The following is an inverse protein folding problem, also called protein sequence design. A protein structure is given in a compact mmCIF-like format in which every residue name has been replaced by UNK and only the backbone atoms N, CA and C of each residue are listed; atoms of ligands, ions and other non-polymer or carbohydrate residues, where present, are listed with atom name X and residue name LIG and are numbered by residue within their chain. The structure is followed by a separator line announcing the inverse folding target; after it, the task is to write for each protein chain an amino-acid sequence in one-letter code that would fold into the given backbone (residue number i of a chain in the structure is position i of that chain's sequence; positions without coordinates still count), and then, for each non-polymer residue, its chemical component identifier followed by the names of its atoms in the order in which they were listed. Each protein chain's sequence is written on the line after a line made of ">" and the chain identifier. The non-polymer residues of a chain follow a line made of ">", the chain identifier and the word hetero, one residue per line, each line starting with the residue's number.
data_IF_738330304733
#
_entry.id   IF_738330304733
#
_cell.length_a   1.000
_cell.length_b   1.000
_cell.length_c   1.000
_cell.angle_alpha   90.00
_cell.angle_beta   90.00
_cell.angle_gamma   90.00
#
_symmetry.space_group_name_H-M   'P 1'
#
loop_
_entity.id
_entity.type
_entity.pdbx_description
1 polymer ?
#
# COMPACT_ATOMS: atom_id res chain seq x y z
N UNK A 1 7.24 5.02 -23.06
CA UNK A 1 7.97 6.09 -22.14
C UNK A 1 7.00 6.19 -21.31
N UNK A 2 5.60 6.82 -20.97
CA UNK A 2 5.00 7.28 -19.91
C UNK A 2 4.75 6.37 -18.62
N UNK A 3 4.70 4.58 -18.48
CA UNK A 3 4.73 3.83 -18.36
C UNK A 3 6.03 3.46 -17.02
N UNK A 4 7.12 4.12 -18.05
CA UNK A 4 8.65 4.31 -17.40
C UNK A 4 8.74 5.44 -16.35
N UNK A 5 8.46 6.37 -16.73
CA UNK A 5 8.22 7.95 -16.06
C UNK A 5 7.56 7.90 -14.90
N UNK A 6 5.90 6.97 -14.88
CA UNK A 6 5.67 6.68 -13.70
C UNK A 6 5.72 5.85 -12.95
N UNK A 7 6.59 4.74 -13.10
CA UNK A 7 7.03 4.35 -12.39
C UNK A 7 8.15 4.70 -11.90
N UNK A 8 9.48 5.49 -12.19
CA UNK A 8 9.98 6.36 -11.83
C UNK A 8 9.70 7.46 -10.77
N UNK A 9 8.63 8.01 -11.09
CA UNK A 9 8.10 9.39 -10.01
C UNK A 9 7.53 8.29 -8.74
N UNK A 10 6.81 7.47 -9.57
CA UNK A 10 6.06 6.98 -8.02
C UNK A 10 7.55 6.07 -7.05
N UNK A 11 8.82 5.38 -7.59
CA UNK A 11 9.67 5.34 -6.81
C UNK A 11 10.85 6.66 -5.96
N UNK A 12 10.54 7.25 -6.83
CA UNK A 12 11.56 8.90 -6.34
C UNK A 12 10.72 9.84 -5.23
N UNK A 13 9.56 10.14 -6.09
CA UNK A 13 8.79 11.15 -5.41
C UNK A 13 7.86 10.28 -4.36
N UNK A 14 7.08 9.56 -4.38
CA UNK A 14 6.18 8.96 -3.79
C UNK A 14 6.82 8.02 -2.19
N UNK A 15 7.76 7.01 -2.96
CA UNK A 15 8.12 6.08 -1.81
C UNK A 15 9.60 7.08 -1.39
N UNK A 16 10.47 7.59 -1.88
CA UNK A 16 11.84 8.60 -1.57
C UNK A 16 11.00 9.91 -0.89
N UNK A 17 10.44 10.09 -1.20
CA UNK A 17 9.82 11.58 -1.10
C UNK A 17 10.95 13.07 -1.80
N UNK A 18 11.76 12.47 -2.87
CA UNK A 18 12.74 13.28 -2.72
C UNK A 18 12.25 14.54 -3.31
N UNK A 19 12.75 15.59 -3.39
CA UNK A 19 12.11 16.99 -3.83
C UNK A 19 11.84 17.35 -5.00
N UNK A 20 10.67 17.91 -4.97
CA UNK A 20 10.03 18.58 -6.47
C UNK A 20 10.66 18.72 -7.23
N UNK A 21 11.62 19.95 -6.63
CA UNK A 21 12.30 20.78 -7.92
C UNK A 21 13.40 19.89 -8.33
N UNK A 22 13.44 18.69 -7.95
CA UNK A 22 15.38 17.93 -8.06
C UNK A 22 14.49 16.84 -9.10
N UNK A 23 13.16 16.68 -9.10
CA UNK A 23 12.76 15.22 -9.84
C UNK A 23 11.96 16.54 -11.29
N UNK A 24 11.85 17.80 -11.00
CA UNK A 24 11.52 18.87 -12.31
C UNK A 24 13.09 18.91 -13.13
N UNK A 25 13.75 19.43 -12.10
CA UNK A 25 14.93 19.27 -13.11
C UNK A 25 15.56 18.24 -13.90
N UNK A 26 15.40 16.94 -13.45
CA UNK A 26 16.09 15.64 -13.74
C UNK A 26 14.85 15.38 -14.76
N UNK A 27 13.66 15.67 -15.04
CA UNK A 27 12.33 15.31 -15.99
C UNK A 27 12.57 16.22 -17.33
N UNK A 28 12.97 17.73 -16.66
CA UNK A 28 13.47 18.38 -17.78
C UNK A 28 14.58 18.16 -18.52
N UNK A 29 16.06 17.84 -17.82
CA UNK A 29 17.41 16.82 -18.59
C UNK A 29 16.54 16.17 -20.00
N UNK A 30 15.75 15.02 -18.73
CA UNK A 30 15.26 14.02 -20.26
C UNK A 30 14.95 14.65 -21.26
N UNK A 31 13.23 15.56 -20.93
CA UNK A 31 13.08 15.99 -22.23
C UNK A 31 13.90 16.61 -23.09
N UNK A 32 14.82 17.51 -22.67
CA UNK A 32 15.64 17.98 -23.32
C UNK A 32 16.24 16.75 -24.20
N UNK A 33 17.15 15.71 -23.48
CA UNK A 33 17.55 14.77 -24.18
C UNK A 33 16.65 14.45 -25.57
N UNK A 34 15.91 14.27 -25.21
CA UNK A 34 14.55 12.90 -26.29
C UNK A 34 14.36 13.86 -27.26
N UNK A 35 14.27 15.07 -27.22
CA UNK A 35 13.79 16.24 -28.16
C UNK A 35 15.49 16.66 -28.87
N UNK A 36 16.37 16.92 -28.49
CA UNK A 36 17.51 17.44 -28.77
C UNK A 36 18.76 16.48 -29.38
N UNK A 37 18.60 15.30 -28.63
CA UNK A 37 19.93 14.17 -28.82
C UNK A 37 19.09 13.32 -29.57
N UNK A 38 17.64 12.71 -29.35
CA UNK A 38 17.29 12.13 -30.24
C UNK A 38 17.16 10.45 -29.06
N UNK A 39 16.92 10.41 -28.06
CA UNK A 39 17.75 9.70 -26.94
C UNK A 39 16.48 8.86 -27.00
N UNK A 40 16.56 7.36 -27.42
CA UNK A 40 15.90 6.30 -27.41
C UNK A 40 15.09 5.70 -25.73
N UNK A 41 14.11 5.30 -25.54
CA UNK A 41 13.45 4.98 -24.95
C UNK A 41 14.35 3.72 -23.24
N UNK A 42 14.79 2.98 -24.42
CA UNK A 42 16.30 1.89 -23.35
C UNK A 42 17.03 3.34 -22.78
N UNK A 43 17.76 4.01 -23.48
CA UNK A 43 19.05 5.05 -22.69
C UNK A 43 17.98 5.71 -21.96
N UNK A 44 17.10 6.21 -22.02
CA UNK A 44 15.80 7.05 -20.71
C UNK A 44 15.55 6.13 -19.67
N UNK A 45 15.85 4.65 -19.44
CA UNK A 45 15.61 3.80 -18.92
C UNK A 45 17.04 3.43 -18.26
N UNK A 46 17.69 3.12 -18.53
CA UNK A 46 19.06 3.26 -18.32
C UNK A 46 19.99 4.73 -17.62
N UNK A 47 19.21 6.02 -18.13
CA UNK A 47 19.92 6.94 -17.21
C UNK A 47 18.67 7.10 -15.93
N UNK A 48 17.31 6.83 -15.97
CA UNK A 48 16.75 6.52 -14.64
C UNK A 48 17.41 5.75 -13.77
N UNK A 49 17.66 4.54 -14.25
CA UNK A 49 18.14 3.57 -13.15
C UNK A 49 19.33 3.89 -12.49
N UNK A 50 20.40 4.62 -13.44
CA UNK A 50 21.62 5.09 -13.15
C UNK A 50 21.47 6.54 -11.93
N UNK A 51 20.24 7.18 -11.76
CA UNK A 51 19.92 8.37 -11.47
C UNK A 51 20.46 8.21 -9.68
N UNK A 52 20.76 9.12 -8.89
CA UNK A 52 21.00 9.37 -7.50
C UNK A 52 19.92 9.09 -6.65
N UNK A 53 18.86 9.55 -7.84
CA UNK A 53 17.50 9.73 -6.91
C UNK A 53 16.79 8.87 -6.98
N UNK A 54 17.17 7.66 -7.70
CA UNK A 54 16.61 6.01 -7.73
C UNK A 54 16.90 5.26 -6.95
N UNK A 55 16.37 4.85 -6.04
CA UNK A 55 16.69 3.93 -4.92
C UNK A 55 16.92 2.54 -5.21
N UNK A 56 18.14 1.93 -4.82
CA UNK A 56 17.88 0.38 -4.98
C UNK A 56 17.05 -0.47 -4.43
N UNK A 57 16.39 -1.42 -5.27
CA UNK A 57 15.58 -2.65 -5.22
C UNK A 57 15.36 -2.74 -3.85
N UNK A 58 16.33 -3.02 -2.88
CA UNK A 58 16.36 -3.31 -1.16
C UNK A 58 15.88 -1.90 -0.35
N UNK A 59 16.37 -0.91 -0.87
CA UNK A 59 15.96 0.73 -0.28
C UNK A 59 14.60 1.09 -1.12
N UNK A 60 14.05 0.59 -1.69
CA UNK A 60 12.77 1.00 -2.42
C UNK A 60 11.72 -0.43 -1.67
N UNK A 61 11.87 -1.29 -1.26
CA UNK A 61 11.33 -2.43 -0.84
C UNK A 61 11.39 -1.99 0.74
N UNK A 62 12.13 -1.78 1.57
CA UNK A 62 12.49 -1.18 3.22
C UNK A 62 11.73 -0.28 3.38
N UNK A 63 12.03 0.67 2.58
CA UNK A 63 10.83 2.03 2.48
C UNK A 63 9.77 1.66 2.07
N UNK A 64 8.99 0.90 1.33
CA UNK A 64 7.61 0.30 0.87
C UNK A 64 7.07 -0.32 2.24
N UNK A 65 7.56 -1.33 3.10
CA UNK A 65 7.29 -1.65 4.26
C UNK A 65 6.63 -1.06 5.16
N UNK A 66 7.56 0.30 5.17
CA UNK A 66 7.09 1.15 6.51
C UNK A 66 6.29 2.09 5.83
N UNK A 67 5.85 2.51 4.50
CA UNK A 67 5.01 3.44 4.45
C UNK A 67 4.07 3.73 4.47
N UNK A 68 3.05 5.06 4.76
CA UNK A 68 2.42 5.57 5.36
C UNK A 68 1.57 6.82 4.63
N UNK A 69 0.57 6.23 4.17
CA UNK A 69 -0.17 7.61 3.37
C UNK A 69 -1.07 8.00 4.26
N UNK A 70 -1.07 8.98 4.28
CA UNK A 70 -2.36 10.13 5.12
C UNK A 70 -3.21 9.93 3.98
N UNK A 71 -3.03 10.25 2.77
CA UNK A 71 -4.23 10.40 2.17
C UNK A 71 -4.69 9.36 1.58
N UNK A 72 -6.16 9.14 1.43
CA UNK A 72 -7.09 7.63 1.17
C UNK A 72 -6.50 7.67 -0.42
N UNK A 73 -6.63 8.63 -1.45
CA UNK A 73 -6.08 8.38 -2.29
C UNK A 73 -5.17 7.69 -2.66
N UNK A 74 -3.97 7.89 -2.15
CA UNK A 74 -2.60 7.23 -2.50
C UNK A 74 -2.99 5.45 -1.67
N UNK A 75 -3.32 5.67 -0.37
CA UNK A 75 -3.76 4.04 -0.34
C UNK A 75 -4.32 3.57 -1.03
N UNK A 76 -5.24 3.99 -1.88
CA UNK A 76 -6.43 3.49 -2.71
C UNK A 76 -5.83 3.03 -3.93
N UNK A 77 -5.08 3.96 -4.54
CA UNK A 77 -3.93 3.85 -5.44
C UNK A 77 -2.96 2.70 -5.45
N UNK A 78 -2.08 2.57 -4.68
CA UNK A 78 -1.48 1.40 -4.02
C UNK A 78 -1.51 -0.21 -3.88
N UNK A 79 -3.40 0.15 -3.25
CA UNK A 79 -3.60 -1.36 -3.10
C UNK A 79 -4.49 -1.89 -4.45
N UNK A 80 -4.71 -0.62 -5.28
CA UNK A 80 -5.68 -1.36 -6.52
C UNK A 80 -4.04 -2.26 -7.54
N UNK A 81 -3.02 -0.80 -7.40
CA UNK A 81 -2.04 -1.43 -8.20
C UNK A 81 -1.49 -2.95 -7.82
N UNK A 82 -1.54 -3.29 -6.59
CA UNK A 82 -0.73 -4.65 -5.89
C UNK A 82 -2.43 -5.38 -6.40
N UNK A 83 -3.72 -5.58 -6.45
CA UNK A 83 -4.51 -6.10 -6.74
C UNK A 83 -4.27 -6.36 -8.53
N UNK A 84 -4.20 -5.57 -9.15
CA UNK A 84 -4.12 -5.73 -10.35
C UNK A 84 -2.78 -6.57 -10.97
N UNK A 85 -1.81 -6.24 -10.29
CA UNK A 85 -0.51 -7.42 -9.79
C UNK A 85 -0.56 -9.07 -9.37
N UNK A 86 -1.69 -9.10 -8.97
CA UNK A 86 -1.75 -10.49 -8.08
C UNK A 86 -2.82 -11.15 -9.23
N UNK A 87 -4.06 -10.46 -9.68
CA UNK A 87 -5.55 -10.89 -10.19
C UNK A 87 -5.29 -10.65 -11.89
N UNK A 88 -5.10 -11.38 -12.63
CA UNK A 88 -5.88 -11.34 -14.18
C UNK A 88 -6.71 -10.72 -14.24
N UNK A 89 -6.81 -9.61 -15.14
CA UNK A 89 -8.00 -9.08 -15.15
C UNK A 89 -9.32 -9.07 -16.00
N UNK A 90 -9.61 -10.73 -16.01
CA UNK A 90 -10.68 -10.95 -16.12
C UNK A 90 -11.42 -11.54 -14.90
N UNK A 91 -10.50 -12.04 -13.73
CA UNK A 91 -11.09 -12.04 -12.04
C UNK A 91 -11.37 -10.75 -11.49
N UNK A 92 -11.10 -9.62 -11.59
CA UNK A 92 -11.40 -8.64 -11.38
C UNK A 92 -12.48 -7.90 -12.26
N UNK A 93 -13.67 -7.26 -11.20
CA UNK A 93 -14.19 -6.67 -11.93
C UNK A 93 -13.89 -5.30 -11.48
N UNK A 94 -12.82 -4.58 -12.54
CA UNK A 94 -12.62 -3.45 -12.53
C UNK A 94 -13.29 -2.26 -12.10
N UNK A 95 -14.82 -2.12 -12.75
CA UNK A 95 -15.54 -1.32 -11.86
C UNK A 95 -16.21 -1.50 -10.44
N UNK A 96 -15.82 -2.98 -9.98
CA UNK A 96 -15.93 -3.10 -8.38
C UNK A 96 -14.59 -2.69 -7.61
N UNK A 97 -13.81 -2.13 -7.72
CA UNK A 97 -12.21 -2.04 -7.69
C UNK A 97 -12.70 -0.20 -7.81
N UNK A 98 -12.90 0.35 -9.00
CA UNK A 98 -12.90 1.29 -9.01
C UNK A 98 -13.78 2.44 -8.05
N UNK A 99 -14.99 1.79 -7.82
CA UNK A 99 -16.11 2.10 -7.03
C UNK A 99 -16.13 1.59 -5.22
N UNK A 100 -14.54 0.66 -5.09
CA UNK A 100 -14.34 0.30 -3.61
C UNK A 100 -13.61 1.24 -2.88
N UNK A 101 -13.66 1.49 -1.62
CA UNK A 101 -13.23 2.37 -0.65
C UNK A 101 -12.17 1.26 0.57
N UNK A 102 -11.08 2.22 0.69
CA UNK A 102 -9.88 1.69 1.77
C UNK A 102 -10.67 1.71 3.27
N UNK A 103 -10.69 0.21 3.09
CA UNK A 103 -10.94 -0.24 4.68
C UNK A 103 -9.66 -0.64 5.52
N UNK A 104 -9.80 -0.13 6.87
CA UNK A 104 -8.67 -0.02 7.83
C UNK A 104 -9.18 -1.11 8.38
N UNK A 105 -8.47 -2.73 8.40
CA UNK A 105 -8.74 -3.52 9.25
C UNK A 105 -9.06 -3.44 11.13
N UNK A 106 -7.62 -2.93 11.93
CA UNK A 106 -7.94 -2.17 12.70
C UNK A 106 -8.48 -0.83 12.16
N UNK A 107 -9.44 -0.62 13.12
CA UNK A 107 -10.37 0.67 12.44
C UNK A 107 -9.36 2.29 13.74
N UNK A 108 -10.20 3.26 12.35
CA UNK A 108 -9.52 4.42 12.73
C UNK A 108 -9.92 4.86 14.29
N UNK A 109 -11.05 4.53 14.83
CA UNK A 109 -11.84 4.86 16.31
C UNK A 109 -11.84 2.98 17.04
N UNK A 110 -10.56 2.63 18.03
CA UNK A 110 -10.74 1.74 18.50
C UNK A 110 -12.25 2.16 20.19
N UNK A 111 -12.86 0.73 20.38
CA UNK A 111 -13.49 1.20 21.54
C UNK A 111 -12.71 -0.35 22.75
N UNK A 112 -13.75 -0.80 23.68
CA UNK A 112 -13.37 -1.45 24.69
C UNK A 112 -13.52 -2.75 24.08
N UNK A 113 -14.04 -3.45 23.06
CA UNK A 113 -13.72 -4.41 22.00
C UNK A 113 -11.90 -4.75 21.41
N UNK A 114 -11.97 -3.45 21.22
CA UNK A 114 -10.90 -3.57 20.32
C UNK A 114 -9.43 -3.52 21.30
N UNK A 115 -9.68 -2.62 22.29
CA UNK A 115 -8.50 -2.57 23.61
C UNK A 115 -8.43 -3.84 23.99
N UNK A 116 -9.32 -4.57 24.01
CA UNK A 116 -9.04 -6.11 24.77
C UNK A 116 -8.34 -7.11 23.85
N UNK A 117 -8.89 -6.44 22.45
CA UNK A 117 -8.75 -7.20 21.74
C UNK A 117 -6.95 -7.33 20.82
N UNK A 118 -6.09 -5.71 21.15
CA UNK A 118 -5.22 -5.30 20.93
C UNK A 118 -4.53 -6.10 22.28
N UNK A 119 -4.74 -5.50 23.20
CA UNK A 119 -4.13 -6.30 24.56
C UNK A 119 -3.63 -7.83 24.76
N UNK A 120 -5.04 -8.72 24.19
CA UNK A 120 -4.69 -10.14 23.99
C UNK A 120 -3.86 -10.33 23.43
N UNK A 121 -3.73 -9.99 21.99
CA UNK A 121 -3.22 -10.74 20.90
C UNK A 121 -1.72 -9.72 20.76
N UNK A 122 -1.34 -8.88 21.41
CA UNK A 122 -0.22 -8.43 21.07
C UNK A 122 1.02 -8.31 22.83
N UNK A 123 1.98 -8.87 22.84
CA UNK A 123 2.24 -9.46 24.26
C UNK A 123 2.57 -8.49 25.14
N UNK A 124 3.31 -6.95 24.26
CA UNK A 124 3.80 -6.06 24.33
C UNK A 124 2.94 -5.09 24.87
N UNK A 125 1.51 -5.06 24.61
CA UNK A 125 0.60 -4.12 24.64
C UNK A 125 -0.19 -4.44 26.02
N UNK A 126 -0.26 -3.57 27.45
CA UNK A 126 -0.21 -4.08 28.44
C UNK A 126 -1.65 -3.67 29.14
N UNK A 127 -2.46 -2.46 28.41
CA UNK A 127 -3.57 -1.84 29.03
C UNK A 127 -4.08 -0.61 27.83
N UNK A 128 -5.30 0.26 28.09
CA UNK A 128 -5.56 0.52 26.82
C UNK A 128 -5.03 1.85 26.36
N UNK A 129 -4.37 2.43 27.26
CA UNK A 129 -3.34 3.48 26.26
C UNK A 129 -2.09 3.17 25.64
N UNK A 130 -1.67 1.75 26.02
CA UNK A 130 -0.83 1.14 25.16
C UNK A 130 -1.58 0.48 23.51
N UNK A 131 -2.94 0.11 23.40
CA UNK A 131 -3.57 -0.31 22.44
C UNK A 131 -3.87 1.03 21.89
N UNK A 132 -4.51 2.12 22.45
CA UNK A 132 -4.53 3.78 21.29
C UNK A 132 -3.44 3.86 21.17
N UNK A 133 -1.56 3.83 21.50
CA UNK A 133 -0.61 3.71 20.54
C UNK A 133 -0.21 2.85 19.93
N UNK A 134 -0.58 1.67 20.09
CA UNK A 134 -0.52 0.68 19.34
C UNK A 134 -1.13 0.88 17.87
N UNK A 135 -2.21 1.24 17.93
CA UNK A 135 -3.67 1.81 17.19
C UNK A 135 -3.08 2.89 16.21
N UNK A 136 -2.89 4.06 17.00
CA UNK A 136 -2.46 4.98 16.23
C UNK A 136 -0.83 4.64 15.39
N UNK A 137 -0.05 3.73 15.68
CA UNK A 137 1.38 3.35 15.37
C UNK A 137 0.70 2.28 13.85
N UNK A 138 0.32 1.53 13.85
CA UNK A 138 -0.23 0.72 12.91
C UNK A 138 -0.75 1.12 11.89
N UNK A 139 -2.32 2.38 12.56
CA UNK A 139 -3.49 2.56 11.64
C UNK A 139 -3.15 2.12 10.24
N UNK A 140 -2.39 3.16 9.49
CA UNK A 140 -2.24 3.43 7.90
C UNK A 140 -1.22 2.99 7.46
N UNK A 141 -0.41 2.12 8.18
CA UNK A 141 0.21 0.83 7.90
C UNK A 141 -0.54 0.13 6.39
N UNK A 142 0.26 -0.35 5.56
CA UNK A 142 0.02 -1.03 4.41
C UNK A 142 -0.56 -2.39 4.60
N UNK A 143 -0.27 -2.89 5.80
CA UNK A 143 -0.88 -3.81 6.57
C UNK A 143 -1.64 -4.03 6.58
N UNK A 144 -2.29 -2.82 7.15
CA UNK A 144 -3.68 -2.43 8.28
C UNK A 144 -4.46 -2.45 7.12
N UNK A 145 -4.21 -2.11 5.98
CA UNK A 145 -5.41 -1.60 5.24
C UNK A 145 -5.67 -2.79 3.75
N UNK A 146 -7.19 -2.66 3.06
CA UNK A 146 -7.45 -3.50 2.61
C UNK A 146 -8.90 -2.60 1.81
N UNK A 147 -8.93 -3.72 0.91
CA UNK A 147 -10.02 -2.55 -0.57
C UNK A 147 -11.55 -3.55 -0.47
N UNK A 148 -12.77 -2.64 -0.30
CA UNK A 148 -13.59 -3.15 0.02
C UNK A 148 -15.09 -2.14 -0.65
N UNK A 149 -15.85 -3.03 -1.21
CA UNK A 149 -17.05 -2.12 -1.69
C UNK A 149 -17.66 -1.03 -0.46
N UNK A 150 -18.24 -0.44 -1.50
CA UNK A 150 -18.79 0.84 -0.07
C UNK A 150 -19.95 0.33 0.63
N UNK A 151 -20.73 0.08 0.10
CA UNK A 151 -22.06 -0.69 1.17
C UNK A 151 -21.08 -1.83 2.02
N UNK A 152 -19.93 -2.73 1.99
CA UNK A 152 -19.27 -3.08 3.00
C UNK A 152 -19.13 -2.22 3.56
N UNK A 153 -18.04 -1.36 3.43
CA UNK A 153 -17.13 -0.72 4.49
C UNK A 153 -18.51 0.20 5.55
N UNK A 154 -19.11 0.99 4.80
CA UNK A 154 -20.21 1.48 5.72
C UNK A 154 -20.90 0.58 7.17
N UNK A 155 -20.84 -0.86 6.65
CA UNK A 155 -21.18 -2.00 7.71
C UNK A 155 -20.08 -2.35 8.26
N UNK A 156 -18.70 -2.52 7.94
CA UNK A 156 -18.05 -3.03 8.79
C UNK A 156 -17.22 -1.88 9.76
N UNK A 157 -17.25 -0.99 9.68
CA UNK A 157 -17.14 0.38 10.94
C UNK A 157 -16.60 0.23 12.21
N UNK A 158 -16.92 -0.07 13.22
CA UNK A 158 -15.70 -0.18 14.62
C UNK A 158 -15.43 -1.51 14.81
N UNK A 159 -16.51 -2.49 14.16
CA UNK A 159 -16.86 -3.88 14.26
C UNK A 159 -16.13 -4.78 14.96
N UNK A 160 -16.10 -5.40 16.06
CA UNK A 160 -14.63 -6.32 16.36
C UNK A 160 -14.23 -6.89 15.37
N UNK A 161 -13.26 -7.40 14.97
CA UNK A 161 -12.50 -8.81 13.89
C UNK A 161 -12.63 -9.89 13.69
N UNK A 162 -13.48 -10.41 14.42
CA UNK A 162 -14.25 -11.42 13.99
C UNK A 162 -15.56 -11.48 13.64
N UNK A 163 -16.49 -10.29 13.70
CA UNK A 163 -17.41 -9.85 12.66
C UNK A 163 -16.60 -9.45 11.59
N UNK A 164 -16.09 -8.48 11.70
CA UNK A 164 -15.41 -8.17 9.75
C UNK A 164 -15.00 -9.21 9.15
N UNK A 165 -14.75 -10.30 10.07
CA UNK A 165 -13.79 -11.55 9.24
C UNK A 165 -15.06 -12.12 8.59
N UNK A 166 -16.18 -12.67 8.91
CA UNK A 166 -17.54 -13.12 8.45
C UNK A 166 -17.96 -12.21 7.18
N UNK A 167 -17.54 -10.76 7.03
CA UNK A 167 -17.87 -10.34 5.69
C UNK A 167 -16.63 -9.91 4.70
N UNK A 168 -15.21 -10.42 5.20
CA UNK A 168 -13.93 -10.31 4.51
C UNK A 168 -13.82 -12.07 3.87
N UNK A 169 -14.36 -13.07 4.14
CA UNK A 169 -14.55 -13.73 3.53
C UNK A 169 -15.42 -14.12 2.70
N UNK A 170 -16.53 -13.14 2.54
CA UNK A 170 -17.59 -13.43 1.57
C UNK A 170 -17.10 -12.37 0.25
N UNK A 171 -15.60 -11.87 0.39
CA UNK A 171 -15.36 -10.52 -0.47
C UNK A 171 -15.23 -11.07 -1.59
N UNK A 172 -15.41 -10.64 -2.87
CA UNK A 172 -14.60 -11.16 -4.09
C UNK A 172 -13.44 -10.61 -4.66
N UNK A 173 -13.33 -9.75 -3.90
CA UNK A 173 -11.56 -9.07 -3.86
C UNK A 173 -10.85 -10.16 -3.21
N UNK A 174 -9.54 -10.53 -3.96
CA UNK A 174 -8.89 -11.45 -3.26
C UNK A 174 -8.04 -10.98 -2.50
N UNK A 175 -7.25 -9.71 -2.46
CA UNK A 175 -6.82 -9.12 -1.08
C UNK A 175 -7.37 -9.33 -0.20
N UNK A 176 -8.84 -8.82 -0.38
CA UNK A 176 -9.92 -8.83 1.24
C UNK A 176 -9.96 -10.53 1.56
N UNK A 177 -10.23 -10.86 0.60
CA UNK A 177 -10.70 -12.40 0.96
C UNK A 177 -9.49 -13.44 1.36
N UNK A 178 -8.08 -13.10 0.85
CA UNK A 178 -6.70 -13.33 1.62
C UNK A 178 -6.60 -13.31 3.41
N UNK A 179 -7.57 -12.83 3.82
CA UNK A 179 -7.82 -12.01 5.46
C UNK A 179 -8.18 -13.31 6.15
N UNK A 180 -8.00 -14.70 5.67
CA UNK A 180 -8.92 -15.98 6.10
C UNK A 180 -7.40 -16.52 6.33
N UNK A 181 -6.15 -15.84 5.53
CA UNK A 181 -4.93 -16.63 6.14
C UNK A 181 -4.81 -15.90 7.74
N UNK A 182 -4.90 -14.79 8.13
CA UNK A 182 -4.88 -14.58 8.96
C UNK A 182 -5.81 -14.03 10.19
N UNK A 183 -5.75 -15.53 11.19
CA UNK A 183 -7.32 -15.58 11.99
C UNK A 183 -6.97 -14.74 13.16
N UNK A 184 -5.95 -14.40 13.72
CA UNK A 184 -5.60 -13.12 14.53
C UNK A 184 -5.08 -11.83 14.11
N UNK A 185 -6.10 -11.09 14.31
CA UNK A 185 -5.44 -9.73 13.81
C UNK A 185 -4.51 -8.78 14.54
N UNK A 186 -2.76 -9.04 14.40
CA UNK A 186 -2.03 -8.57 15.66
C UNK A 186 -0.54 -8.39 14.92
N UNK A 187 0.12 -7.90 15.37
CA UNK A 187 1.48 -6.68 15.15
C UNK A 187 2.23 -7.95 13.67
N UNK A 188 2.16 -9.53 13.76
CA UNK A 188 2.65 -9.99 13.09
C UNK A 188 1.96 -10.14 12.25
N UNK A 189 0.50 -10.17 12.26
CA UNK A 189 -0.11 -10.03 10.74
C UNK A 189 0.21 -9.13 10.21
N UNK A 190 0.15 -7.73 10.20
CA UNK A 190 0.24 -6.81 10.01
C UNK A 190 1.46 -7.07 9.33
N UNK A 191 2.70 -7.08 9.86
CA UNK A 191 4.20 -7.21 9.59
C UNK A 191 4.31 -8.27 8.08
N UNK A 192 3.47 -9.47 8.29
CA UNK A 192 3.66 -10.15 7.41
C UNK A 192 2.91 -9.66 6.17
N UNK A 193 1.43 -8.92 6.04
CA UNK A 193 1.44 -8.51 4.99
C UNK A 193 1.98 -6.71 4.46
N UNK A 194 2.66 -6.57 5.02
CA UNK A 194 3.68 -5.21 4.85
C UNK A 194 4.43 -6.03 4.31
N UNK A 195 5.15 -6.97 4.86
CA UNK A 195 6.54 -7.95 3.75
C UNK A 195 6.03 -8.03 2.58
N UNK A 196 4.88 -9.15 2.47
CA UNK A 196 3.83 -9.14 1.09
C UNK A 196 3.69 -8.22 0.02
N UNK A 197 3.51 -7.13 0.96
CA UNK A 197 3.22 -5.94 -0.37
C UNK A 197 4.75 -5.45 -0.54
N UNK A 198 5.29 -5.26 0.04
CA UNK A 198 6.42 -4.68 -0.54
C UNK A 198 7.19 -5.26 -1.39
N UNK A 199 7.27 -6.56 -1.54
CA UNK A 199 7.45 -8.07 -2.60
C UNK A 199 7.12 -7.54 -3.68
N UNK A 200 5.57 -7.20 -3.68
CA UNK A 200 4.81 -7.15 -4.75
C UNK A 200 5.26 -5.41 -5.27
N UNK A 201 5.37 -4.63 -4.64
CA UNK A 201 5.68 -3.42 -4.51
C UNK A 201 6.94 -3.16 -5.75
N UNK A 202 7.91 -3.67 -5.24
CA UNK A 202 9.42 -4.43 -6.24
C UNK A 202 9.24 -4.72 -7.27
N UNK A 203 8.29 -5.65 -7.26
CA UNK A 203 7.85 -6.22 -8.68
C UNK A 203 7.29 -5.47 -9.93
N UNK A 204 6.50 -4.63 -9.37
CA UNK A 204 5.16 -3.64 -10.08
C UNK A 204 6.23 -2.60 -10.60
N UNK A 205 6.58 -1.71 -9.52
CA UNK A 205 7.51 -0.56 -9.92
C UNK A 205 9.04 -0.51 -10.28
N UNK A 206 9.22 -2.12 -10.43
CA UNK A 206 10.64 -2.62 -11.02
C UNK A 206 10.95 -1.27 -12.27
N UNK A 207 11.64 -0.80 -12.60
CA UNK A 207 12.24 0.25 -14.05
C UNK A 207 12.62 -1.07 -15.07
#
# INVERSE_FOLDING_TARGET
>A
LTSLCLKYMFRVKTVMNVNASQLEQELAEIAFCVYHKNMTVSQIKDKLIQSSNNPSHETFQSQMKDIEFSKSSHQKYLLVKLIEHDQPRSVTDITAVASASVEHIMPRKIKDDWHNYIIKHNGDVKNKNDAEIFQKKYLNSLGNLTIVSLPKNSSLGNKPYDDKMKKYLASQIGMTSELKKYPIWNLKSIKKRQEKFSEQARKIWKL
#
